data_IF_692580139860
#
_entry.id   IF_692580139860
#
_cell.length_a   1.000
_cell.length_b   1.000
_cell.length_c   1.000
_cell.angle_alpha   90.00
_cell.angle_beta   90.00
_cell.angle_gamma   90.00
#
_symmetry.space_group_name_H-M   'P 1'
#
loop_
_entity.id
_entity.type
_entity.pdbx_description
1 polymer ?
#
# COMPACT_ATOMS: atom_id res chain seq x y z
N UNK A 1 11.46 0.82 -20.53
CA UNK A 1 10.26 0.79 -19.20
C UNK A 1 10.76 2.22 -19.05
N UNK A 2 9.71 3.19 -18.87
CA UNK A 2 10.01 4.32 -17.73
C UNK A 2 9.24 3.89 -16.90
N UNK A 3 10.22 4.21 -15.91
CA UNK A 3 9.72 3.96 -14.24
C UNK A 3 9.26 5.28 -13.81
N UNK A 4 7.80 5.27 -14.40
CA UNK A 4 6.88 6.67 -13.90
C UNK A 4 6.78 6.85 -12.43
N UNK A 5 7.14 5.90 -11.53
CA UNK A 5 7.38 6.18 -9.90
C UNK A 5 8.02 7.10 -9.23
N UNK A 6 9.48 6.74 -10.17
CA UNK A 6 10.58 7.42 -9.93
C UNK A 6 10.91 9.06 -10.89
N UNK A 7 9.94 9.49 -11.29
CA UNK A 7 10.49 10.85 -11.79
C UNK A 7 9.96 12.11 -11.21
N UNK A 8 10.66 12.26 -10.18
CA UNK A 8 10.40 13.79 -9.39
C UNK A 8 10.07 14.70 -9.94
N UNK A 9 8.64 15.25 -9.04
CA UNK A 9 8.15 16.54 -9.41
C UNK A 9 6.68 16.04 -10.16
N UNK A 10 6.49 14.45 -10.74
CA UNK A 10 5.66 14.07 -11.30
C UNK A 10 4.41 13.96 -10.37
N UNK A 11 3.18 14.29 -10.64
CA UNK A 11 2.06 13.92 -9.95
C UNK A 11 1.31 13.28 -11.06
N UNK A 12 0.90 12.16 -10.51
CA UNK A 12 0.31 10.78 -11.45
C UNK A 12 -1.07 11.04 -11.06
N UNK A 13 -1.59 12.26 -10.08
CA UNK A 13 -2.63 11.81 -9.77
C UNK A 13 -4.27 12.64 -10.89
N UNK A 14 -3.69 12.78 -11.81
CA UNK A 14 -4.12 13.57 -12.85
C UNK A 14 -3.98 12.75 -13.93
N UNK A 15 -3.27 11.83 -14.09
CA UNK A 15 -2.91 10.58 -15.40
C UNK A 15 -3.78 9.57 -15.97
N UNK A 16 -4.38 9.70 -16.25
CA UNK A 16 -5.46 8.53 -16.80
C UNK A 16 -4.31 7.92 -18.08
N UNK A 17 -3.72 6.92 -17.47
CA UNK A 17 -2.61 6.09 -18.65
C UNK A 17 -3.37 4.49 -18.58
N UNK A 18 -3.79 3.93 -19.74
CA UNK A 18 -3.96 2.73 -20.10
C UNK A 18 -2.62 2.14 -19.82
N UNK A 19 -2.41 1.09 -18.58
CA UNK A 19 -0.92 0.08 -18.51
C UNK A 19 -0.71 -0.86 -19.73
N UNK A 20 0.33 -0.78 -20.21
CA UNK A 20 0.91 -1.89 -21.07
C UNK A 20 0.30 -3.30 -20.49
N UNK A 21 0.16 -4.47 -21.14
CA UNK A 21 -0.24 -5.89 -20.79
C UNK A 21 1.18 -6.16 -20.54
N UNK A 22 1.17 -6.61 -19.24
CA UNK A 22 2.53 -6.61 -18.47
C UNK A 22 2.84 -8.36 -18.97
N UNK A 23 4.44 -8.24 -19.47
CA UNK A 23 5.14 -9.29 -19.77
C UNK A 23 5.43 -10.34 -18.46
N UNK A 24 4.71 -11.09 -17.79
CA UNK A 24 5.15 -11.39 -16.71
C UNK A 24 6.60 -12.65 -17.48
N UNK A 25 7.66 -12.58 -16.42
CA UNK A 25 8.76 -13.39 -16.23
C UNK A 25 8.88 -13.44 -14.62
N UNK A 26 10.71 -14.20 -14.45
CA UNK A 26 11.00 -14.31 -12.95
C UNK A 26 10.45 -13.53 -12.47
N UNK A 27 10.76 -12.24 -12.04
CA UNK A 27 10.93 -11.05 -11.98
C UNK A 27 9.22 -10.05 -11.61
N UNK A 28 8.50 -10.13 -12.73
CA UNK A 28 7.14 -9.82 -12.66
C UNK A 28 5.84 -10.54 -12.60
N UNK A 29 5.10 -10.50 -11.90
CA UNK A 29 4.50 -11.95 -11.40
C UNK A 29 2.71 -11.02 -11.02
N UNK A 30 2.32 -12.14 -11.34
CA UNK A 30 0.86 -12.14 -11.04
C UNK A 30 0.47 -12.39 -9.42
N UNK A 31 1.11 -13.05 -8.57
CA UNK A 31 0.97 -13.65 -7.38
C UNK A 31 2.59 -13.37 -6.67
N UNK A 32 2.58 -13.11 -5.44
CA UNK A 32 3.98 -12.97 -4.34
C UNK A 32 4.31 -14.71 -4.43
N UNK A 33 5.80 -14.75 -4.86
CA UNK A 33 6.79 -15.79 -4.64
C UNK A 33 7.95 -15.88 -4.70
N UNK A 34 9.09 -16.59 -4.12
CA UNK A 34 10.00 -16.11 -4.13
C UNK A 34 10.97 -15.73 -5.25
N UNK A 35 11.32 -14.81 -5.91
CA UNK A 35 12.05 -14.04 -7.01
C UNK A 35 11.17 -12.95 -7.23
N UNK A 36 10.17 -12.27 -7.16
CA UNK A 36 9.17 -11.83 -7.33
C UNK A 36 9.50 -10.45 -6.89
N UNK A 37 9.53 -9.64 -8.26
CA UNK A 37 10.32 -8.23 -7.63
C UNK A 37 8.85 -6.88 -7.88
N UNK A 38 8.15 -7.09 -9.17
CA UNK A 38 6.76 -6.89 -9.35
C UNK A 38 6.17 -7.43 -9.42
N UNK A 39 5.04 -6.91 -8.91
CA UNK A 39 3.30 -7.96 -9.02
C UNK A 39 2.67 -7.35 -9.35
N UNK A 40 1.54 -7.33 -10.49
CA UNK A 40 0.80 -7.03 -11.14
C UNK A 40 -0.74 -7.93 -10.77
N UNK A 41 -1.57 -7.07 -10.30
CA UNK A 41 -2.57 -7.74 -9.34
C UNK A 41 -2.59 -7.38 -7.95
N UNK A 42 -3.77 -7.32 -7.06
CA UNK A 42 -4.02 -7.27 -5.65
C UNK A 42 -3.60 -8.25 -5.08
N UNK A 43 -2.51 -8.08 -3.90
CA UNK A 43 -1.81 -8.86 -2.57
C UNK A 43 -2.75 -8.86 -1.45
N UNK A 44 -3.27 -10.11 -1.12
CA UNK A 44 -3.99 -10.55 -0.46
C UNK A 44 -3.55 -11.28 0.92
N UNK A 45 -3.10 -10.50 2.09
CA UNK A 45 -1.84 -11.04 3.23
C UNK A 45 -2.93 -11.41 4.54
N UNK A 46 -3.23 -12.76 4.51
CA UNK A 46 -3.84 -12.88 6.33
C UNK A 46 -3.14 -14.14 6.78
N UNK A 47 -3.43 -14.56 7.89
CA UNK A 47 -2.85 -15.22 9.19
C UNK A 47 -1.92 -16.41 8.75
N UNK A 48 -2.57 -17.03 7.48
CA UNK A 48 -1.66 -18.22 6.65
C UNK A 48 -0.67 -18.21 5.85
N UNK A 49 -0.53 -16.52 5.86
CA UNK A 49 0.32 -16.22 4.75
C UNK A 49 2.03 -16.30 4.69
N UNK A 50 2.33 -16.56 3.28
CA UNK A 50 3.78 -16.96 3.82
C UNK A 50 4.79 -15.42 3.66
N UNK A 51 4.61 -14.92 4.63
CA UNK A 51 5.78 -13.65 4.42
C UNK A 51 7.13 -13.36 3.81
N UNK A 52 7.85 -14.75 3.79
CA UNK A 52 8.98 -14.70 2.50
C UNK A 52 9.00 -14.33 1.32
N UNK A 53 7.74 -14.71 1.01
CA UNK A 53 7.34 -14.25 -0.43
C UNK A 53 7.32 -12.98 -0.85
N UNK A 54 7.41 -12.09 -0.30
CA UNK A 54 7.26 -10.47 0.03
C UNK A 54 8.51 -9.93 0.16
N UNK A 55 9.81 -10.96 0.60
CA UNK A 55 10.98 -9.81 0.92
C UNK A 55 11.23 -9.32 -0.17
N UNK A 56 11.29 -9.51 -1.44
CA UNK A 56 11.88 -9.23 -2.31
C UNK A 56 11.09 -8.07 -3.51
N UNK A 57 9.96 -8.11 -3.19
CA UNK A 57 8.76 -7.69 -3.42
C UNK A 57 9.33 -5.61 -3.44
N UNK A 58 9.15 -5.52 -4.81
CA UNK A 58 9.34 -3.95 -4.72
C UNK A 58 8.23 -3.23 -5.11
N UNK A 59 7.43 -3.61 -5.58
CA UNK A 59 6.39 -2.78 -6.54
C UNK A 59 5.24 -3.70 -6.53
N UNK A 60 4.40 -3.02 -5.89
CA UNK A 60 2.94 -3.57 -6.63
C UNK A 60 1.70 -2.94 -6.90
N UNK A 61 1.35 -3.41 -8.48
CA UNK A 61 0.46 -2.48 -8.92
C UNK A 61 -0.59 -3.14 -9.06
N UNK A 62 -1.66 -2.65 -8.07
CA UNK A 62 -2.94 -3.54 -7.32
C UNK A 62 -2.93 -2.91 -5.74
N UNK A 63 -3.88 -3.56 -5.38
CA UNK A 63 -4.38 -3.27 -3.60
C UNK A 63 -3.11 -4.17 -2.79
N UNK A 64 -2.46 -3.68 -1.63
CA UNK A 64 -2.11 -4.62 -0.49
C UNK A 64 -3.05 -4.78 0.39
N UNK A 65 -3.72 -5.67 0.44
CA UNK A 65 -4.85 -6.02 1.90
C UNK A 65 -3.91 -6.92 2.77
N UNK A 66 -3.94 -6.39 3.89
CA UNK A 66 -3.17 -7.52 4.99
C UNK A 66 -4.55 -7.22 5.57
N UNK A 67 -5.02 -8.41 6.51
CA UNK A 67 -6.50 -8.61 7.13
C UNK A 67 -6.33 -9.92 8.21
N UNK A 68 -6.42 -9.65 9.29
CA UNK A 68 -7.02 -10.46 10.36
C UNK A 68 -5.35 -11.38 10.52
N UNK A 69 -4.01 -10.64 10.82
CA UNK A 69 -3.28 -11.35 10.94
C UNK A 69 -2.50 -11.26 12.31
N UNK A 70 -1.56 -11.86 12.75
CA UNK A 70 -1.07 -11.00 14.26
C UNK A 70 -0.09 -10.57 14.06
N UNK A 71 0.30 -9.92 13.07
CA UNK A 71 1.53 -8.79 12.83
C UNK A 71 1.65 -8.12 13.77
N UNK A 72 2.78 -7.61 14.44
CA UNK A 72 2.83 -6.25 15.20
C UNK A 72 3.57 -5.12 14.36
N UNK A 73 4.33 -5.40 13.24
CA UNK A 73 4.84 -4.34 12.50
C UNK A 73 4.85 -5.07 10.77
N UNK A 74 5.87 -3.86 9.92
CA UNK A 74 5.31 -4.48 8.88
C UNK A 74 7.07 -4.58 8.00
N UNK A 75 7.60 -5.41 9.20
CA UNK A 75 9.35 -5.34 8.81
C UNK A 75 9.11 -6.39 7.44
N UNK A 76 8.85 -7.24 7.51
CA UNK A 76 8.60 -8.46 6.43
C UNK A 76 8.60 -7.44 5.34
N UNK A 77 7.69 -6.32 4.62
CA UNK A 77 7.86 -5.64 3.61
C UNK A 77 9.05 -4.93 3.58
N UNK A 78 10.44 -5.80 3.58
CA UNK A 78 11.84 -5.33 3.53
C UNK A 78 12.01 -4.64 2.09
N UNK A 79 11.74 -4.87 0.63
CA UNK A 79 11.82 -4.34 -0.39
C UNK A 79 10.72 -3.50 -0.77
N UNK A 80 9.80 -2.91 -0.20
CA UNK A 80 8.30 -2.33 -0.80
C UNK A 80 8.43 -1.19 -0.87
N UNK A 81 8.27 -0.14 -2.19
CA UNK A 81 8.79 0.92 -2.57
C UNK A 81 7.41 1.64 -2.70
N UNK A 82 6.51 0.65 -3.35
CA UNK A 82 5.58 1.21 -4.27
C UNK A 82 4.11 0.18 -4.28
N UNK A 83 3.35 1.14 -4.08
CA UNK A 83 1.80 0.54 -3.96
C UNK A 83 0.85 1.38 -4.79
N UNK A 84 0.44 0.68 -6.02
CA UNK A 84 -0.20 1.22 -7.97
C UNK A 84 -1.32 0.82 -7.93
N UNK A 85 -2.34 1.51 -7.67
CA UNK A 85 -3.90 0.81 -7.76
C UNK A 85 -4.21 1.34 -8.97
N UNK A 86 -4.07 0.45 -9.68
CA UNK A 86 -4.34 1.21 -11.52
C UNK A 86 -5.75 1.08 -11.92
N UNK A 87 -6.58 0.51 -10.89
CA UNK A 87 -7.95 0.17 -11.62
C UNK A 87 -8.67 1.42 -10.59
N UNK A 88 -9.48 2.23 -11.23
CA UNK A 88 -10.48 2.87 -10.88
C UNK A 88 -11.46 2.98 -9.62
N UNK A 89 -11.37 3.40 -8.78
CA UNK A 89 -12.49 3.40 -7.57
C UNK A 89 -11.32 2.12 -6.78
N UNK A 90 -10.98 1.60 -6.53
CA UNK A 90 -9.86 0.61 -5.63
C UNK A 90 -8.86 1.63 -5.02
N UNK A 91 -8.63 0.63 -3.47
CA UNK A 91 -8.19 1.27 -2.77
C UNK A 91 -6.77 0.77 -2.83
N UNK A 92 -5.50 1.31 -2.83
CA UNK A 92 -4.47 1.03 -2.48
C UNK A 92 -4.08 0.22 -1.51
N UNK A 93 -3.91 0.68 -0.65
CA UNK A 93 -3.40 -0.28 0.73
C UNK A 93 -4.65 0.09 1.72
N UNK A 94 -4.83 -1.43 2.41
CA UNK A 94 -6.04 -1.58 3.20
C UNK A 94 -5.44 -2.56 4.25
N UNK A 95 -5.34 -1.83 5.91
CA UNK A 95 -5.14 -3.02 6.67
C UNK A 95 -6.32 -2.77 7.57
N UNK A 96 -6.91 -4.32 8.28
CA UNK A 96 -7.92 -4.18 9.11
C UNK A 96 -7.86 -5.36 9.66
N UNK A 97 -8.22 -5.65 10.78
CA UNK A 97 -8.50 -7.12 11.72
C UNK A 97 -7.00 -6.93 12.02
N UNK A 98 -6.45 -6.48 12.28
CA UNK A 98 -4.98 -6.81 13.17
C UNK A 98 -4.76 -6.49 13.86
N UNK A 99 -5.09 -7.24 15.11
CA UNK A 99 -5.05 -6.23 16.80
C UNK A 99 -3.69 -6.27 17.51
N UNK A 100 -2.86 -6.96 17.04
CA UNK A 100 -1.33 -7.08 17.45
C UNK A 100 -0.43 -6.00 16.59
N UNK A 101 -1.26 -5.01 15.61
CA UNK A 101 -0.23 -3.82 14.93
C UNK A 101 0.19 -3.24 15.46
N UNK A 102 1.02 -2.45 16.30
CA UNK A 102 1.56 -1.17 16.66
C UNK A 102 2.07 -0.48 16.35
N UNK A 103 2.67 -0.82 14.87
CA UNK A 103 3.39 0.41 14.09
C UNK A 103 3.01 -0.60 12.75
N UNK A 104 2.40 1.21 12.09
CA UNK A 104 2.30 1.68 10.40
C UNK A 104 3.55 1.52 10.06
N UNK A 105 4.52 1.81 10.38
CA UNK A 105 5.92 2.39 10.03
C UNK A 105 6.29 1.29 8.39
N UNK A 106 6.65 1.21 7.44
CA UNK A 106 6.67 0.58 6.35
C UNK A 106 8.32 0.89 6.07
N UNK A 107 8.95 -0.19 6.15
CA UNK A 107 10.86 0.56 5.87
C UNK A 107 11.45 0.92 4.63
N UNK A 108 10.90 0.83 3.56
CA UNK A 108 11.16 1.65 2.11
C UNK A 108 9.97 1.91 1.20
N UNK A 109 8.79 1.88 2.02
CA UNK A 109 7.70 2.45 1.48
C UNK A 109 7.89 3.91 1.09
N UNK A 110 7.91 4.30 -0.35
CA UNK A 110 8.46 5.87 -0.82
C UNK A 110 6.60 6.48 -1.16
N UNK A 111 6.00 5.48 -1.61
CA UNK A 111 4.81 6.37 -2.47
C UNK A 111 3.62 5.08 -2.34
N UNK A 112 2.37 5.42 -2.12
CA UNK A 112 1.12 5.25 -2.80
C UNK A 112 0.32 5.85 -3.49
N UNK A 113 0.17 5.25 -4.29
CA UNK A 113 -1.26 6.02 -5.64
C UNK A 113 -2.33 5.17 -6.06
N UNK A 114 -3.22 5.58 -6.03
CA UNK A 114 -4.55 5.07 -6.67
C UNK A 114 -5.38 5.92 -7.83
N UNK A 115 -5.51 5.09 -9.11
CA UNK A 115 -6.67 6.53 -10.01
C UNK A 115 -7.53 6.44 -9.43
N UNK A 116 -8.10 7.87 -9.68
CA UNK A 116 -9.09 8.77 -9.14
C UNK A 116 -10.46 8.52 -10.18
N UNK A 117 -11.45 8.44 -10.15
CA UNK A 117 -12.86 8.39 -10.86
C UNK A 117 -13.14 10.05 -10.27
N UNK A 118 -13.92 9.82 -11.56
CA UNK A 118 -14.64 11.41 -11.24
C UNK A 118 -16.03 11.50 -9.96
N UNK A 119 -16.12 10.29 -9.78
CA UNK A 119 -17.46 9.91 -8.85
C UNK A 119 -16.84 9.98 -7.45
N UNK A 120 -15.88 9.47 -7.01
CA UNK A 120 -15.14 9.06 -6.05
C UNK A 120 -13.74 9.33 -5.62
N UNK A 121 -13.61 10.19 -4.23
CA UNK A 121 -12.39 10.35 -3.65
C UNK A 121 -11.62 8.90 -3.53
N UNK A 122 -10.27 8.59 -3.97
CA UNK A 122 -9.70 7.42 -3.85
C UNK A 122 -8.96 7.84 -2.64
N UNK A 123 -9.47 7.08 -1.42
CA UNK A 123 -9.00 7.19 -0.15
C UNK A 123 -7.03 5.98 -0.47
N UNK A 124 -6.11 6.57 0.22
CA UNK A 124 -4.77 6.00 -0.67
C UNK A 124 -4.41 4.68 0.74
N UNK A 125 -4.78 5.07 1.62
CA UNK A 125 -4.19 4.38 2.85
C UNK A 125 -5.50 4.05 3.58
N UNK A 126 -6.11 2.95 4.05
CA UNK A 126 -6.98 2.69 5.14
C UNK A 126 -6.85 1.83 6.39
N UNK A 127 -6.98 2.11 7.59
CA UNK A 127 -6.39 1.32 8.72
C UNK A 127 -7.67 0.96 9.53
N UNK A 128 -8.42 -0.01 9.49
CA UNK A 128 -9.57 -0.09 10.33
C UNK A 128 -9.45 -1.61 10.92
N UNK A 129 -10.09 -1.16 12.52
CA UNK A 129 -10.06 -2.27 13.60
C UNK A 129 -9.06 -3.07 13.50
N UNK A 130 -7.81 -2.47 13.92
CA UNK A 130 -6.56 -2.55 14.21
C UNK A 130 -6.59 -2.36 15.61
N UNK A 131 -5.16 -2.53 16.19
CA UNK A 131 -5.17 -2.24 17.01
C UNK A 131 -5.51 -0.55 17.81
N UNK A 132 -6.34 -0.47 18.94
CA UNK A 132 -6.61 0.91 19.42
C UNK A 132 -5.94 1.70 19.27
N UNK A 133 -4.50 1.33 19.96
CA UNK A 133 -3.59 2.54 20.09
C UNK A 133 -3.49 3.30 18.52
N UNK A 134 -3.15 2.80 17.35
CA UNK A 134 -2.96 3.41 16.27
C UNK A 134 -4.03 4.67 16.03
N UNK A 135 -5.41 4.23 16.34
CA UNK A 135 -6.62 5.41 16.01
C UNK A 135 -6.42 6.63 17.15
N UNK A 136 -6.13 6.13 18.43
CA UNK A 136 -6.59 7.04 19.80
C UNK A 136 -5.03 8.06 19.85
N UNK A 137 -3.96 7.69 18.87
CA UNK A 137 -2.41 7.98 19.14
C UNK A 137 -1.97 8.68 17.77
N UNK A 138 -2.48 10.32 18.03
CA UNK A 138 -1.84 11.09 17.13
C UNK A 138 -0.79 10.89 15.92
N UNK A 139 0.27 10.81 17.00
CA UNK A 139 1.67 9.78 16.51
C UNK A 139 1.91 8.89 15.31
N UNK A 140 0.87 8.02 15.27
CA UNK A 140 1.01 7.13 14.59
C UNK A 140 0.47 7.69 13.43
N UNK A 141 -0.66 8.72 12.77
CA UNK A 141 -1.13 8.90 11.67
C UNK A 141 -0.26 9.84 10.97
N UNK A 142 0.60 10.74 12.05
CA UNK A 142 1.11 11.58 11.41
C UNK A 142 2.83 11.33 11.32
N UNK A 143 3.41 10.52 12.01
CA UNK A 143 4.64 9.63 11.29
C UNK A 143 4.40 8.83 9.91
N UNK A 144 3.42 7.88 10.03
CA UNK A 144 2.76 7.62 8.88
C UNK A 144 2.52 8.12 7.81
N UNK A 145 1.92 9.60 7.55
CA UNK A 145 1.85 10.80 6.60
C UNK A 145 2.69 11.15 6.32
N UNK A 146 3.78 11.17 7.47
CA UNK A 146 5.35 12.00 7.04
C UNK A 146 6.27 11.40 6.70
N UNK A 147 6.15 9.81 6.50
CA UNK A 147 7.51 8.89 5.75
C UNK A 147 6.72 8.59 4.31
N UNK A 148 6.04 9.08 4.16
CA UNK A 148 5.25 8.62 2.62
C UNK A 148 4.84 9.86 1.61
N UNK A 149 4.98 11.28 2.48
CA UNK A 149 5.12 12.33 1.85
C UNK A 149 3.30 12.02 1.60
N UNK A 150 2.56 11.68 2.11
CA UNK A 150 0.97 11.40 1.76
C UNK A 150 0.16 12.90 2.37
N UNK A 151 -1.20 13.14 1.68
CA UNK A 151 -1.47 14.15 1.69
C UNK A 151 -2.67 13.82 2.35
N UNK A 152 -3.23 14.20 3.74
CA UNK A 152 -3.79 14.69 4.98
C UNK A 152 -5.53 13.79 4.80
N UNK A 153 -5.79 13.95 3.71
CA UNK A 153 -7.24 13.56 3.05
C UNK A 153 -7.24 12.46 2.53
N UNK A 154 -6.05 11.20 2.26
CA UNK A 154 -5.73 10.54 1.40
C UNK A 154 -5.66 9.27 2.55
N UNK A 155 -5.51 9.12 3.91
CA UNK A 155 -5.41 8.36 4.82
C UNK A 155 -6.69 8.22 5.93
N UNK A 156 -6.95 7.08 6.59
CA UNK A 156 -8.16 7.09 7.18
C UNK A 156 -7.67 6.10 8.31
N UNK A 157 -8.40 6.10 9.55
CA UNK A 157 -7.95 5.41 10.26
C UNK A 157 -8.96 5.50 11.15
N UNK A 158 -10.17 4.04 11.60
CA UNK A 158 -11.32 3.38 11.29
C UNK A 158 -12.38 4.51 11.42
N UNK A 159 -12.36 4.79 10.10
CA UNK A 159 -13.37 5.53 9.21
C UNK A 159 -12.92 7.32 9.93
N UNK A 160 -12.21 7.63 10.45
CA UNK A 160 -11.83 8.84 10.50
C UNK A 160 -10.79 9.45 9.66
N UNK A 161 -10.84 10.56 9.17
CA UNK A 161 -9.82 11.05 8.51
C UNK A 161 -8.35 11.68 9.49
N UNK A 162 -7.28 11.19 8.98
CA UNK A 162 -6.31 11.51 9.68
C UNK A 162 -5.86 13.03 9.48
N UNK A 163 -6.92 13.84 9.81
CA UNK A 163 -6.55 15.36 10.21
C UNK A 163 -6.24 15.32 11.65
N UNK A 164 -4.92 16.98 11.23
CA UNK A 164 -4.26 17.42 13.12
C UNK A 164 -5.37 17.25 13.68
#
# INVERSE_FOLDING_TARGET
MIDLLNIKGLDLDHIQAKYCDSSFNEKVCNQPKEGCVEIFGDVEIGEDFDFESMKTVEAIYGSLIINGTSLEDFSFLESLMYISQLEQGKHPLIVENNLSLINMTFPKLKKIQGQRTWESIVIFAIFNNNNEALSERPRFCTSFKSSIKLMDEKLYIDGKRCSK
#
